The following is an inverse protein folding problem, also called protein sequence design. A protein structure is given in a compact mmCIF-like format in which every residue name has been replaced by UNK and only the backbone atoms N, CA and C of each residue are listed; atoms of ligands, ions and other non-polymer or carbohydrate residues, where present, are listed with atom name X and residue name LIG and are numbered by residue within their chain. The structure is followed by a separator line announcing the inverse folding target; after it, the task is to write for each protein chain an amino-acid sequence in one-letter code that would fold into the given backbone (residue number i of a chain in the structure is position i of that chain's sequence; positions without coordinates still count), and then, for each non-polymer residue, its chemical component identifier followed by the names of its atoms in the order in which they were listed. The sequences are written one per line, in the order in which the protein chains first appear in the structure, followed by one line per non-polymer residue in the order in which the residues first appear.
data_IF_694520051946
#
_entry.id   IF_694520051946
#
_cell.length_a   1.000
_cell.length_b   1.000
_cell.length_c   1.000
_cell.angle_alpha   90.00
_cell.angle_beta   90.00
_cell.angle_gamma   90.00
#
_symmetry.space_group_name_H-M   'P 1'
#
loop_
_entity.id
_entity.type
_entity.pdbx_description
1 polymer ?
#
# COMPACT_ATOMS: atom_id res chain seq x y z
N UNK A 1 24.03 -18.31 2.80
CA UNK A 1 23.58 -17.39 2.30
C UNK A 1 22.49 -18.32 1.92
N UNK A 2 21.32 -18.17 2.83
CA UNK A 2 19.95 -18.93 2.26
C UNK A 2 19.17 -19.05 1.26
N UNK A 3 18.61 -20.15 0.76
CA UNK A 3 17.69 -19.98 -0.42
C UNK A 3 16.49 -19.50 0.18
N UNK A 4 15.86 -18.96 1.46
CA UNK A 4 14.95 -18.91 1.91
C UNK A 4 15.06 -17.12 2.23
N UNK A 5 16.20 -16.30 2.08
CA UNK A 5 16.45 -14.77 2.12
C UNK A 5 16.36 -14.42 0.61
N UNK A 6 16.64 -14.92 -0.35
CA UNK A 6 16.64 -14.55 -1.86
C UNK A 6 15.23 -14.88 -2.22
N UNK A 7 14.48 -15.78 -2.22
CA UNK A 7 12.87 -15.44 -2.43
C UNK A 7 11.97 -14.23 -1.57
N UNK A 8 12.62 -14.21 -0.28
CA UNK A 8 12.14 -12.38 0.67
C UNK A 8 12.57 -11.47 -0.01
N UNK A 9 13.33 -11.18 -0.18
CA UNK A 9 13.92 -10.00 -1.23
C UNK A 9 13.43 -9.34 -2.85
N UNK A 10 13.59 -10.96 -2.99
CA UNK A 10 12.62 -10.95 -4.21
C UNK A 10 11.11 -10.39 -4.34
N UNK A 11 10.67 -10.95 -3.58
CA UNK A 11 9.01 -10.91 -3.56
C UNK A 11 8.97 -9.26 -2.87
N UNK A 12 9.72 -8.89 -2.08
CA UNK A 12 9.27 -7.30 -1.61
C UNK A 12 9.60 -6.51 -3.03
N UNK A 13 11.04 -6.70 -3.56
CA UNK A 13 11.18 -5.93 -5.09
C UNK A 13 10.00 -5.92 -6.03
N UNK A 14 9.59 -7.18 -6.15
CA UNK A 14 8.61 -7.42 -6.91
C UNK A 14 7.22 -6.81 -6.28
N UNK A 15 7.10 -6.37 -4.83
CA UNK A 15 6.04 -5.13 -4.48
C UNK A 15 5.68 -3.45 -4.51
N UNK A 16 7.39 -3.32 -4.54
CA UNK A 16 7.47 -2.07 -4.75
C UNK A 16 7.67 -2.10 -6.48
N UNK A 17 8.16 -2.60 -7.13
CA UNK A 17 7.92 -2.32 -8.27
C UNK A 17 7.04 -2.16 -9.08
N UNK A 18 5.78 -3.69 -8.91
CA UNK A 18 4.57 -3.41 -9.14
C UNK A 18 3.55 -2.36 -8.87
N UNK A 19 3.81 -2.35 -6.84
CA UNK A 19 2.83 -0.63 -6.78
C UNK A 19 3.51 0.48 -7.59
N UNK A 20 4.97 0.99 -8.19
CA UNK A 20 5.68 1.95 -8.92
C UNK A 20 4.69 1.72 -9.96
N UNK A 21 5.01 0.41 -10.69
CA UNK A 21 3.86 0.65 -12.41
C UNK A 21 2.71 1.14 -12.17
N UNK A 22 1.64 0.23 -11.05
CA UNK A 22 -0.03 0.77 -11.26
C UNK A 22 -0.13 2.04 -10.72
N UNK A 23 0.62 2.38 -10.08
CA UNK A 23 0.78 3.83 -9.23
C UNK A 23 1.16 5.15 -10.19
N UNK A 24 1.91 4.64 -11.10
CA UNK A 24 2.48 5.90 -11.99
C UNK A 24 1.43 6.62 -12.88
N UNK A 25 0.40 5.89 -13.67
CA UNK A 25 -0.26 6.14 -14.59
C UNK A 25 -1.49 7.22 -13.88
N UNK A 26 -2.17 7.01 -12.61
CA UNK A 26 -3.10 7.79 -11.95
C UNK A 26 -2.33 8.97 -11.54
N UNK A 27 -0.86 8.68 -11.03
CA UNK A 27 0.02 10.23 -10.95
C UNK A 27 -0.09 11.18 -11.96
N UNK A 28 0.48 10.36 -12.61
CA UNK A 28 0.34 11.14 -13.97
C UNK A 28 -0.87 11.97 -14.78
N UNK A 29 -1.87 11.19 -14.89
CA UNK A 29 -3.20 11.55 -15.41
C UNK A 29 -3.89 13.14 -13.74
N UNK A 30 -4.18 12.20 -12.92
CA UNK A 30 -4.13 13.40 -12.04
C UNK A 30 -3.14 14.40 -11.55
N UNK A 31 -1.74 14.19 -11.82
CA UNK A 31 -1.15 15.95 -12.55
C UNK A 31 -1.21 16.68 -13.67
N UNK A 32 -1.45 16.32 -14.96
CA UNK A 32 -2.05 16.73 -15.81
C UNK A 32 -3.54 17.44 -16.07
N UNK A 33 -4.39 17.00 -14.32
CA UNK A 33 -5.37 17.67 -14.39
C UNK A 33 -4.97 18.72 -13.15
N UNK A 34 -4.15 18.75 -12.48
CA UNK A 34 -3.76 19.75 -11.34
C UNK A 34 -3.44 20.64 -12.63
N UNK A 35 -2.76 20.57 -13.60
CA UNK A 35 -1.88 21.82 -14.11
C UNK A 35 -3.25 22.69 -15.40
N UNK A 36 -4.25 21.98 -15.62
CA UNK A 36 -5.22 22.31 -16.33
C UNK A 36 -5.10 21.99 -18.04
N UNK A 37 -4.31 20.54 -18.08
CA UNK A 37 -4.04 20.04 -19.43
C UNK A 37 -5.34 18.74 -19.61
N UNK A 38 -5.88 18.62 -18.54
CA UNK A 38 -7.15 17.31 -18.48
C UNK A 38 -8.14 18.38 -17.99
N UNK A 39 -9.22 17.78 -17.64
CA UNK A 39 -10.15 18.21 -17.19
C UNK A 39 -10.26 18.01 -15.37
N UNK A 40 -10.58 18.89 -14.69
CA UNK A 40 -10.15 18.79 -13.17
C UNK A 40 -10.79 18.08 -12.63
N UNK A 41 -11.78 17.00 -13.11
CA UNK A 41 -12.37 15.95 -12.21
C UNK A 41 -11.44 14.98 -12.42
N UNK A 42 -10.63 15.00 -13.36
CA UNK A 42 -9.22 13.84 -13.10
C UNK A 42 -8.68 13.41 -11.70
N UNK A 43 -8.34 14.96 -11.13
CA UNK A 43 -7.32 15.13 -10.17
C UNK A 43 -7.64 13.99 -9.05
N UNK A 44 -9.18 13.80 -8.84
CA UNK A 44 -9.46 12.57 -7.88
C UNK A 44 -8.32 11.31 -8.04
N UNK A 45 -7.68 10.98 -9.54
CA UNK A 45 -6.96 10.18 -9.29
C UNK A 45 -5.87 9.79 -8.87
N UNK A 46 -5.96 11.08 -7.90
CA UNK A 46 -4.70 10.86 -7.17
C UNK A 46 -5.02 9.60 -5.86
N UNK A 47 -6.69 9.81 -5.30
CA UNK A 47 -6.90 8.71 -4.33
C UNK A 47 -6.21 7.41 -4.80
N UNK A 48 -6.89 7.30 -6.27
CA UNK A 48 -6.73 5.59 -7.01
C UNK A 48 -5.09 5.64 -6.93
N UNK A 49 -3.98 6.49 -7.06
CA UNK A 49 -3.39 6.18 -7.04
C UNK A 49 -2.48 5.87 -5.73
N UNK A 50 -2.67 6.63 -4.57
CA UNK A 50 -2.43 6.16 -3.43
C UNK A 50 -2.80 5.02 -2.93
N UNK A 51 -3.89 4.96 -3.77
CA UNK A 51 -4.03 3.15 -3.02
C UNK A 51 -3.59 2.11 -3.92
N UNK A 52 -2.52 2.66 -4.50
CA UNK A 52 -1.69 1.19 -5.60
C UNK A 52 -0.76 0.35 -4.53
N UNK A 53 -0.49 0.49 -3.55
CA UNK A 53 0.19 -0.33 -2.48
C UNK A 53 -1.00 -1.28 -2.02
N UNK A 54 -1.88 -1.18 -1.78
CA UNK A 54 -3.15 -2.25 -1.07
C UNK A 54 -3.19 -2.99 -2.45
N UNK A 55 -3.62 -2.51 -3.20
CA UNK A 55 -3.78 -3.19 -4.67
C UNK A 55 -2.89 -3.98 -4.40
N UNK A 56 -1.43 -3.83 -4.56
CA UNK A 56 -0.75 -4.29 -5.30
C UNK A 56 -0.44 -5.79 -4.18
N UNK A 57 -1.01 -5.69 -2.90
CA UNK A 57 -0.75 -6.48 -1.95
C UNK A 57 -1.58 -7.53 -1.78
N UNK A 58 -2.64 -6.70 -2.39
CA UNK A 58 -3.87 -8.05 -2.72
C UNK A 58 -3.77 -9.13 -4.35
N UNK A 59 -2.96 -8.33 -5.05
CA UNK A 59 -2.57 -9.08 -6.40
C UNK A 59 -1.76 -10.23 -5.91
N UNK A 60 -0.77 -9.65 -5.46
CA UNK A 60 0.70 -10.79 -4.94
C UNK A 60 0.17 -11.61 -3.54
N UNK A 61 -0.94 -10.99 -2.57
CA UNK A 61 -1.16 -11.81 -1.33
C UNK A 61 -2.34 -13.52 -2.23
N UNK A 62 -3.06 -13.00 -3.15
CA UNK A 62 -3.82 -13.64 -3.96
C UNK A 62 -3.09 -14.77 -4.57
N UNK A 63 -2.27 -14.28 -5.15
CA UNK A 63 -1.56 -15.27 -6.27
C UNK A 63 -0.64 -16.15 -5.41
N UNK A 64 0.01 -15.95 -4.43
CA UNK A 64 0.61 -16.96 -3.29
C UNK A 64 -0.04 -18.02 -2.55
N UNK A 65 -1.10 -17.28 -1.72
CA UNK A 65 -2.14 -17.96 -0.78
C UNK A 65 -3.35 -17.45 -0.93
N UNK A 66 -3.89 -17.07 -2.20
CA UNK A 66 -5.41 -17.19 -2.67
C UNK A 66 -6.10 -16.12 -1.69
N UNK A 67 -7.55 -16.90 -1.19
CA UNK A 67 -8.37 -16.10 -0.54
C UNK A 67 -8.33 -15.91 1.18
N UNK A 68 -7.44 -17.25 1.50
CA UNK A 68 -6.94 -17.23 2.76
C UNK A 68 -5.57 -15.96 3.20
N UNK A 69 -4.86 -15.99 2.11
CA UNK A 69 -4.09 -14.70 2.25
C UNK A 69 -5.04 -13.31 2.47
N UNK A 70 -5.80 -13.30 1.61
CA UNK A 70 -6.37 -11.83 2.14
C UNK A 70 -7.17 -11.36 3.51
N UNK A 71 -7.37 -12.96 3.59
CA UNK A 71 -8.75 -12.79 5.08
C UNK A 71 -7.46 -12.94 6.45
N UNK A 72 -6.47 -13.08 5.87
CA UNK A 72 -5.08 -12.76 7.04
C UNK A 72 -4.56 -11.96 7.26
N UNK A 73 -4.53 -11.13 6.15
CA UNK A 73 -4.37 -9.76 5.74
C UNK A 73 -4.94 -8.45 6.70
N UNK A 74 -6.27 -9.18 6.17
CA UNK A 74 -7.11 -7.95 6.70
C UNK A 74 -7.18 -8.24 8.19
N UNK A 75 -7.26 -9.21 9.07
CA UNK A 75 -7.85 -9.75 10.15
C UNK A 75 -6.38 -9.28 11.10
N UNK A 76 -4.99 -8.85 10.22
CA UNK A 76 -4.28 -8.42 10.93
C UNK A 76 -4.09 -6.83 11.05
N UNK A 77 -4.84 -6.29 9.89
CA UNK A 77 -4.86 -4.57 9.78
C UNK A 77 -6.55 -4.46 11.09
N UNK A 78 -7.10 -5.41 11.22
CA UNK A 78 -7.82 -4.94 12.40
C UNK A 78 -8.04 -5.66 13.73
N UNK A 79 -6.27 -5.67 13.99
CA UNK A 79 -6.07 -5.97 15.31
C UNK A 79 -5.69 -4.90 16.37
N UNK A 80 -6.99 -4.63 17.17
CA UNK A 80 -7.01 -3.08 17.34
C UNK A 80 -6.26 -3.63 19.04
N UNK A 81 -6.13 -4.61 19.53
CA UNK A 81 -5.52 -4.79 20.35
C UNK A 81 -3.45 -4.35 20.32
N UNK A 82 -3.65 -3.44 20.58
CA UNK A 82 -1.84 -2.81 20.65
C UNK A 82 -1.67 -3.61 22.01
N UNK A 83 -0.50 -4.31 21.65
CA UNK A 83 0.23 -5.52 23.08
C UNK A 83 0.72 -4.86 24.26
N UNK A 84 1.38 -3.62 23.94
CA UNK A 84 1.94 -3.08 24.95
C UNK A 84 1.61 -1.54 24.93
N UNK A 85 0.97 -1.43 26.12
CA UNK A 85 0.12 -0.09 26.54
C UNK A 85 1.39 1.52 25.98
N UNK A 86 2.41 1.06 26.63
CA UNK A 86 3.54 1.82 26.04
C UNK A 86 3.50 2.70 24.59
N UNK A 87 2.93 2.04 23.63
CA UNK A 87 2.73 2.63 22.36
C UNK A 87 1.49 3.52 21.98
N UNK A 88 0.53 3.79 23.47
CA UNK A 88 -0.16 4.70 23.14
C UNK A 88 0.46 6.29 23.56
N UNK A 89 1.52 6.19 24.31
CA UNK A 89 2.20 7.61 24.69
C UNK A 89 2.90 8.02 23.06
N UNK A 90 3.54 7.89 22.80
CA UNK A 90 3.84 8.17 21.16
C UNK A 90 2.46 7.99 20.41
N UNK A 91 1.85 7.36 20.14
CA UNK A 91 0.42 7.50 19.65
C UNK A 91 -0.24 8.99 19.99
N UNK A 92 -0.27 9.64 21.30
CA UNK A 92 -0.59 10.51 21.74
C UNK A 92 -0.20 11.78 21.55
N UNK A 93 1.74 11.74 21.25
CA UNK A 93 2.30 12.74 21.48
C UNK A 93 2.66 13.05 19.76
N UNK A 94 2.77 12.49 19.11
CA UNK A 94 3.26 12.15 17.60
C UNK A 94 2.51 13.24 16.86
N UNK A 95 1.06 13.69 17.31
CA UNK A 95 0.46 14.83 16.50
C UNK A 95 0.11 15.80 17.70
N UNK A 96 1.25 16.53 18.09
CA UNK A 96 1.31 17.87 18.92
C UNK A 96 -0.02 18.65 18.09
N UNK A 97 -1.29 18.81 18.42
CA UNK A 97 -2.39 19.53 18.14
C UNK A 97 -2.08 21.60 18.84
#
# INVERSE_FOLDING_TARGET
MNETGNSKIKSIIIFFVLTYIISWPFFIIAAFAAIGILPAELEYMWYTGASAPLLTALILIYKEKKGEGIKNLFRRGFKYKISKKAWYIPTLFTMPI
#
